data_IF_275536379056
#
_entry.id   IF_275536379056
#
_cell.length_a   1.000
_cell.length_b   1.000
_cell.length_c   1.000
_cell.angle_alpha   90.00
_cell.angle_beta   90.00
_cell.angle_gamma   90.00
#
_symmetry.space_group_name_H-M   'P 1'
#
loop_
_entity.id
_entity.type
_entity.pdbx_description
1 polymer ?
#
# COMPACT_ATOMS: atom_id res chain seq x y z
N UNK A 1 -10.09 -32.51 3.12
CA UNK A 1 -8.89 -32.67 2.45
C UNK A 1 -8.85 -30.79 1.81
N UNK A 2 -7.57 -30.44 3.27
CA UNK A 2 -7.64 -28.89 2.43
C UNK A 2 -7.36 -28.91 0.96
N UNK A 3 -7.89 -27.80 0.23
CA UNK A 3 -7.61 -27.43 -0.66
C UNK A 3 -6.45 -26.37 -0.64
N UNK A 4 -5.27 -27.06 -1.65
CA UNK A 4 -4.09 -26.16 -2.30
C UNK A 4 -4.52 -25.11 -2.62
N UNK A 5 -3.58 -23.51 -2.08
CA UNK A 5 -3.79 -22.33 -2.57
C UNK A 5 -3.85 -22.22 -4.21
N UNK A 6 -2.95 -23.13 -5.02
CA UNK A 6 -2.97 -23.51 -6.61
C UNK A 6 -4.61 -23.38 -6.96
N UNK A 7 -5.36 -24.19 -5.85
CA UNK A 7 -6.35 -24.73 -6.58
C UNK A 7 -7.41 -23.81 -6.47
N UNK A 8 -7.07 -23.14 -5.11
CA UNK A 8 -8.09 -21.86 -4.70
C UNK A 8 -7.98 -20.45 -6.18
N UNK A 9 -6.66 -20.12 -6.28
CA UNK A 9 -6.20 -19.54 -7.23
C UNK A 9 -7.04 -20.05 -8.82
N UNK A 10 -7.09 -21.02 -9.14
CA UNK A 10 -7.80 -21.50 -10.11
C UNK A 10 -9.40 -21.04 -10.05
N UNK A 11 -9.71 -21.67 -9.18
CA UNK A 11 -11.31 -21.72 -8.80
C UNK A 11 -11.52 -19.83 -8.44
N UNK A 12 -10.64 -19.13 -8.09
CA UNK A 12 -11.38 -17.50 -8.06
C UNK A 12 -10.81 -16.88 -9.56
N UNK A 13 -9.90 -17.54 -10.48
CA UNK A 13 -9.40 -17.08 -11.95
C UNK A 13 -11.27 -17.50 -12.78
N UNK A 14 -11.93 -18.56 -12.17
CA UNK A 14 -12.73 -19.06 -12.56
C UNK A 14 -14.02 -18.01 -12.36
N UNK A 15 -14.07 -17.93 -11.18
CA UNK A 15 -15.32 -16.69 -10.56
C UNK A 15 -14.92 -15.18 -11.43
N UNK A 16 -13.66 -14.99 -11.48
CA UNK A 16 -12.89 -13.98 -11.94
C UNK A 16 -13.73 -13.83 -13.31
N UNK A 17 -13.49 -14.78 -14.53
CA UNK A 17 -13.54 -15.01 -15.91
C UNK A 17 -15.40 -15.31 -16.23
N UNK A 18 -16.24 -15.60 -15.53
CA UNK A 18 -17.48 -16.10 -15.18
C UNK A 18 -18.62 -15.00 -14.53
N UNK A 19 -18.49 -13.96 -13.92
CA UNK A 19 -18.47 -13.05 -13.03
C UNK A 19 -19.47 -13.18 -11.69
N UNK A 20 -18.56 -14.47 -11.52
CA UNK A 20 -19.00 -15.08 -10.10
C UNK A 20 -20.03 -16.45 -10.18
N UNK A 21 -20.40 -16.61 -11.54
CA UNK A 21 -21.04 -18.15 -11.44
C UNK A 21 -20.57 -19.09 -11.29
N UNK A 22 -19.26 -19.49 -12.14
CA UNK A 22 -18.64 -20.28 -11.49
C UNK A 22 -17.23 -20.15 -10.60
N UNK A 23 -16.65 -21.50 -9.91
CA UNK A 23 -16.00 -21.24 -8.86
C UNK A 23 -15.64 -20.46 -7.64
N UNK A 24 -15.35 -20.03 -6.86
CA UNK A 24 -15.19 -19.23 -5.79
C UNK A 24 -14.31 -18.09 -5.87
N UNK A 25 -14.87 -17.21 -5.45
CA UNK A 25 -13.88 -15.92 -4.66
C UNK A 25 -12.96 -16.58 -4.09
N UNK A 26 -11.96 -15.94 -4.10
CA UNK A 26 -10.60 -16.42 -3.47
C UNK A 26 -10.83 -15.56 -1.78
N UNK A 27 -11.21 -16.43 -0.74
CA UNK A 27 -11.05 -16.30 0.49
C UNK A 27 -9.96 -17.31 1.48
N UNK A 28 -8.85 -16.50 1.84
CA UNK A 28 -8.05 -17.45 2.81
C UNK A 28 -7.98 -16.40 3.88
N UNK A 29 -7.56 -16.83 5.09
CA UNK A 29 -7.31 -16.21 6.78
C UNK A 29 -6.33 -16.72 7.51
N UNK A 30 -5.33 -16.03 8.17
CA UNK A 30 -4.86 -16.26 9.20
C UNK A 30 -3.76 -17.80 8.29
N UNK A 31 -3.43 -17.46 7.05
CA UNK A 31 -2.29 -18.11 6.27
C UNK A 31 -1.22 -17.19 6.28
N UNK A 32 -0.09 -18.43 6.21
CA UNK A 32 1.52 -18.07 6.09
C UNK A 32 1.93 -18.59 4.92
N UNK A 33 2.01 -17.49 3.87
CA UNK A 33 2.45 -17.35 2.45
C UNK A 33 3.91 -17.17 2.22
N UNK A 34 4.86 -17.26 3.21
CA UNK A 34 5.78 -16.36 3.24
C UNK A 34 6.90 -16.90 1.87
N UNK A 35 7.27 -15.96 1.01
CA UNK A 35 8.16 -16.40 0.23
C UNK A 35 7.03 -16.89 -1.41
N UNK A 36 5.95 -17.14 -1.29
CA UNK A 36 4.96 -17.47 -2.43
C UNK A 36 5.71 -16.63 -3.64
N UNK A 37 5.05 -17.47 -4.47
CA UNK A 37 5.08 -16.48 -6.12
C UNK A 37 3.95 -16.65 -6.41
N UNK A 38 3.56 -15.53 -6.30
CA UNK A 38 2.19 -14.93 -7.05
C UNK A 38 1.73 -13.70 -8.04
N UNK A 39 3.13 -13.65 -8.70
CA UNK A 39 3.55 -12.43 -9.87
C UNK A 39 2.60 -13.05 -10.81
N UNK A 40 2.01 -11.83 -11.63
CA UNK A 40 1.21 -11.68 -12.83
C UNK A 40 -0.31 -12.51 -12.56
N UNK A 41 -0.39 -12.55 -10.87
CA UNK A 41 -1.81 -13.27 -10.73
C UNK A 41 -3.10 -12.24 -10.87
N UNK A 42 -4.43 -12.60 -10.92
CA UNK A 42 -5.25 -11.43 -11.07
C UNK A 42 -6.21 -11.90 -9.66
N UNK A 43 -5.96 -11.49 -8.49
CA UNK A 43 -6.55 -11.40 -7.50
C UNK A 43 -7.80 -10.83 -7.06
N UNK A 44 -8.44 -9.87 -8.01
CA UNK A 44 -9.34 -8.89 -8.15
C UNK A 44 -10.33 -9.35 -6.88
N UNK A 45 -10.88 -8.48 -6.30
CA UNK A 45 -11.64 -8.68 -5.03
C UNK A 45 -11.41 -9.68 -4.05
N UNK A 46 -9.88 -10.24 -4.15
CA UNK A 46 -9.84 -11.73 -3.13
C UNK A 46 -9.96 -10.92 -1.57
N UNK A 47 -10.57 -11.56 -0.58
CA UNK A 47 -10.60 -11.08 0.14
C UNK A 47 -9.29 -12.03 1.23
N UNK A 48 -8.27 -11.29 1.55
CA UNK A 48 -7.25 -12.24 2.07
C UNK A 48 -6.76 -11.72 3.97
N UNK A 49 -7.76 -11.07 4.44
CA UNK A 49 -7.60 -11.03 5.85
C UNK A 49 -6.12 -11.49 6.59
N UNK A 50 -5.13 -10.66 7.14
CA UNK A 50 -4.33 -11.42 8.24
C UNK A 50 -3.58 -12.35 7.50
N UNK A 51 -3.36 -12.95 6.28
CA UNK A 51 -2.37 -13.51 5.32
C UNK A 51 -1.16 -12.78 5.51
N UNK A 52 -0.12 -13.90 5.89
CA UNK A 52 1.39 -13.73 5.97
C UNK A 52 1.71 -13.69 4.81
N UNK A 53 2.36 -12.57 3.88
CA UNK A 53 2.79 -12.47 2.66
C UNK A 53 4.28 -12.11 2.70
N UNK A 54 4.99 -11.84 3.58
CA UNK A 54 6.64 -11.77 3.86
C UNK A 54 7.49 -12.14 2.66
N UNK A 55 8.76 -11.18 2.29
CA UNK A 55 9.20 -11.94 1.12
C UNK A 55 8.33 -12.41 0.03
N UNK A 56 7.01 -12.07 -0.10
CA UNK A 56 6.29 -12.79 -1.47
C UNK A 56 7.04 -12.18 -2.37
N UNK A 57 6.94 -13.00 -3.51
CA UNK A 57 6.52 -12.74 -5.06
C UNK A 57 5.51 -12.03 -5.49
N UNK A 58 4.86 -10.58 -5.71
CA UNK A 58 3.91 -10.17 -6.52
C UNK A 58 3.91 -9.27 -7.09
N UNK A 59 4.95 -9.20 -7.99
CA UNK A 59 5.37 -8.24 -9.22
C UNK A 59 4.53 -8.69 -10.37
N UNK A 60 3.88 -7.51 -10.72
CA UNK A 60 2.75 -7.15 -11.49
C UNK A 60 0.77 -7.93 -10.69
N UNK A 61 0.74 -7.73 -9.67
CA UNK A 61 -0.31 -8.85 -8.92
C UNK A 61 -1.46 -7.84 -9.13
N UNK A 62 -2.48 -8.28 -9.69
CA UNK A 62 -3.90 -7.80 -9.41
C UNK A 62 -4.92 -7.73 -8.32
N UNK A 63 -4.75 -7.18 -7.55
CA UNK A 63 -5.67 -6.66 -6.27
C UNK A 63 -6.19 -5.69 -5.74
N UNK A 64 -6.91 -5.54 -7.08
CA UNK A 64 -8.37 -4.20 -7.43
C UNK A 64 -9.29 -4.80 -6.43
N UNK A 65 -9.74 -3.72 -5.99
CA UNK A 65 -11.29 -3.91 -4.81
C UNK A 65 -10.73 -5.39 -3.99
N UNK A 66 -9.93 -5.62 -3.71
CA UNK A 66 -9.39 -6.50 -2.57
C UNK A 66 -9.75 -6.10 -1.02
N UNK A 67 -9.77 -7.34 -0.21
CA UNK A 67 -9.43 -6.92 1.11
C UNK A 67 -7.95 -7.45 1.38
N UNK A 68 -7.11 -6.68 1.97
CA UNK A 68 -6.09 -7.32 2.60
C UNK A 68 -5.40 -6.49 4.09
N UNK A 69 -6.58 -6.53 4.51
CA UNK A 69 -6.16 -5.40 5.65
C UNK A 69 -5.27 -6.72 6.53
N UNK A 70 -4.60 -6.00 7.21
CA UNK A 70 -4.06 -7.21 8.74
C UNK A 70 -2.56 -7.80 7.83
N UNK A 71 -2.56 -7.62 6.26
CA UNK A 71 -1.31 -8.64 5.95
C UNK A 71 -0.42 -8.10 6.27
N UNK A 72 0.55 -8.96 6.01
CA UNK A 72 2.00 -9.02 6.10
C UNK A 72 2.76 -9.08 5.01
N UNK A 73 3.22 -7.91 4.35
CA UNK A 73 3.57 -7.89 2.96
C UNK A 73 5.19 -7.63 3.50
N UNK A 74 5.67 -7.18 4.44
CA UNK A 74 7.18 -6.94 4.45
C UNK A 74 7.93 -7.50 3.76
N UNK A 75 9.29 -6.65 3.12
CA UNK A 75 10.07 -7.22 2.47
C UNK A 75 9.34 -8.08 1.00
N UNK A 76 8.22 -7.81 0.75
CA UNK A 76 7.46 -8.91 -0.58
C UNK A 76 7.87 -7.41 -1.87
N UNK A 77 7.87 -8.12 -2.84
CA UNK A 77 7.94 -7.50 -4.10
C UNK A 77 6.60 -7.32 -4.66
N UNK A 78 5.97 -6.16 -4.88
CA UNK A 78 4.42 -5.34 -4.91
C UNK A 78 5.31 -4.62 -6.36
N UNK A 79 6.01 -4.86 -6.79
CA UNK A 79 6.49 -3.81 -8.19
C UNK A 79 5.57 -3.89 -9.28
N UNK A 80 5.11 -2.49 -9.60
CA UNK A 80 3.82 -2.59 -10.58
C UNK A 80 2.57 -3.45 -10.27
N UNK A 81 2.29 -3.57 -8.66
CA UNK A 81 1.23 -4.48 -8.33
C UNK A 81 -0.30 -2.83 -8.79
N UNK A 82 -1.08 -3.65 -9.06
CA UNK A 82 -2.67 -2.83 -9.59
C UNK A 82 -3.20 -3.14 -7.88
N UNK A 83 -3.89 -2.11 -6.92
CA UNK A 83 -4.71 -2.33 -5.79
C UNK A 83 -5.31 -1.42 -5.38
N UNK A 84 -6.19 -0.88 -6.80
CA UNK A 84 -6.67 0.39 -6.90
C UNK A 84 -8.31 -0.10 -6.27
N UNK A 85 -8.46 0.98 -5.34
CA UNK A 85 -9.63 0.99 -3.95
C UNK A 85 -9.79 -0.65 -3.25
N UNK A 86 -8.44 -0.83 -3.12
CA UNK A 86 -8.44 -2.26 -2.00
C UNK A 86 -8.26 -1.44 -0.33
N UNK A 87 -8.51 -2.29 0.26
CA UNK A 87 -8.14 -2.34 1.86
C UNK A 87 -7.19 -2.54 2.32
N UNK A 88 -6.43 -1.80 2.39
CA UNK A 88 -5.06 -2.50 3.27
C UNK A 88 -5.05 -2.15 4.63
N UNK A 89 -6.19 -1.27 5.53
CA UNK A 89 -6.14 -0.67 6.91
C UNK A 89 -4.97 -2.49 7.23
N UNK A 90 -4.51 -1.66 8.47
CA UNK A 90 -3.36 -2.53 9.79
C UNK A 90 -2.43 -3.04 8.93
N UNK A 91 -2.54 -3.20 7.30
CA UNK A 91 -1.15 -3.85 7.18
C UNK A 91 0.15 -3.56 7.15
N UNK A 92 1.22 -4.55 6.77
CA UNK A 92 2.78 -4.12 7.31
C UNK A 92 3.24 -4.44 6.10
N UNK A 93 3.58 -3.09 5.26
CA UNK A 93 4.09 -2.97 4.00
C UNK A 93 5.87 -2.79 4.36
N UNK A 94 6.11 -2.76 5.83
CA UNK A 94 8.14 -2.79 5.76
C UNK A 94 8.78 -3.70 4.64
N UNK A 95 9.76 -2.40 4.47
CA UNK A 95 10.92 -2.63 3.62
C UNK A 95 10.36 -3.70 2.20
N UNK A 96 9.20 -3.23 1.70
CA UNK A 96 8.31 -3.64 0.91
C UNK A 96 8.94 -2.98 -0.27
N UNK A 97 9.07 -3.66 -1.38
CA UNK A 97 8.83 -3.06 -3.33
C UNK A 97 7.84 -2.63 -3.75
N UNK A 98 7.66 -1.32 -4.03
CA UNK A 98 5.94 -0.85 -4.15
C UNK A 98 6.34 -0.04 -5.40
N UNK A 99 7.17 0.08 -6.16
CA UNK A 99 7.63 1.00 -7.30
C UNK A 99 6.56 1.41 -8.25
N UNK A 100 6.12 1.85 -9.08
CA UNK A 100 4.94 2.19 -9.91
C UNK A 100 3.64 1.15 -10.04
N UNK A 101 3.60 1.25 -8.83
CA UNK A 101 2.40 0.80 -8.40
C UNK A 101 1.25 1.22 -8.26
N UNK A 102 0.26 0.93 -8.29
CA UNK A 102 -1.22 1.50 -8.50
C UNK A 102 -2.12 1.37 -7.53
N UNK A 103 -2.07 2.45 -6.76
CA UNK A 103 -3.07 2.41 -5.28
C UNK A 103 -4.21 3.04 -5.31
N UNK A 104 -4.64 3.83 -6.36
CA UNK A 104 -5.53 4.83 -6.31
C UNK A 104 -6.88 4.59 -5.55
N UNK A 105 -7.19 5.25 -4.49
CA UNK A 105 -8.16 5.09 -3.51
C UNK A 105 -8.02 3.75 -2.68
N UNK A 106 -6.65 3.22 -2.75
CA UNK A 106 -6.79 2.13 -1.41
C UNK A 106 -6.58 2.97 -0.41
N UNK A 107 -7.26 2.42 1.06
CA UNK A 107 -7.17 2.87 2.44
C UNK A 107 -5.59 2.20 3.17
N UNK A 108 -4.81 2.60 4.04
CA UNK A 108 -3.69 2.41 4.17
C UNK A 108 -3.78 2.87 6.34
N UNK A 109 -5.52 3.02 6.39
CA UNK A 109 -5.53 3.17 8.01
C UNK A 109 -4.72 2.40 8.69
N UNK A 110 -3.58 3.31 9.07
CA UNK A 110 -3.26 2.78 10.92
C UNK A 110 -2.14 1.21 10.75
N UNK A 111 -2.02 1.43 8.88
CA UNK A 111 -0.57 0.62 8.57
C UNK A 111 0.91 1.28 8.52
N UNK A 112 1.70 0.17 8.31
CA UNK A 112 2.82 0.65 8.25
C UNK A 112 3.96 0.09 7.10
N UNK A 113 4.44 1.57 6.42
CA UNK A 113 5.15 1.01 5.18
C UNK A 113 6.75 1.28 5.52
N UNK A 114 6.67 1.49 6.85
CA UNK A 114 8.61 1.92 7.12
C UNK A 114 9.71 1.65 6.01
N UNK A 115 10.06 1.87 5.55
CA UNK A 115 11.14 2.23 4.53
C UNK A 115 10.42 1.46 3.29
N UNK A 116 9.30 1.64 3.02
CA UNK A 116 8.70 1.09 1.86
C UNK A 116 9.31 1.69 0.85
N UNK A 117 9.51 1.39 -0.95
CA UNK A 117 9.58 2.26 -1.80
C UNK A 117 8.49 1.92 -3.08
N UNK A 118 7.69 3.11 -2.74
CA UNK A 118 6.77 3.37 -3.36
C UNK A 118 7.19 4.75 -4.58
N UNK A 119 8.37 4.25 -5.41
CA UNK A 119 8.63 5.44 -6.31
C UNK A 119 8.00 5.15 -7.48
N UNK A 120 7.33 6.30 -8.17
CA UNK A 120 6.62 6.24 -9.21
C UNK A 120 5.51 5.91 -9.03
N UNK A 121 4.72 5.50 -7.53
CA UNK A 121 3.39 4.99 -7.32
C UNK A 121 2.82 6.18 -7.26
N UNK A 122 1.03 5.54 -7.79
CA UNK A 122 0.36 6.32 -8.42
C UNK A 122 -0.71 6.20 -7.40
N UNK A 123 -0.37 7.20 -6.44
CA UNK A 123 -1.38 7.41 -4.62
C UNK A 123 -2.65 8.18 -4.85
N UNK A 124 -3.29 8.46 -6.23
CA UNK A 124 -4.28 9.35 -6.10
C UNK A 124 -5.11 8.94 -5.14
N UNK A 125 -6.14 10.13 -4.19
CA UNK A 125 -6.63 9.81 -3.11
C UNK A 125 -6.43 8.23 -2.59
N UNK A 126 -5.42 7.97 -2.09
CA UNK A 126 -4.90 6.99 -1.12
C UNK A 126 -5.28 7.96 0.25
N UNK A 127 -5.45 7.04 1.31
CA UNK A 127 -5.77 7.40 2.21
C UNK A 127 -5.07 6.90 3.51
N UNK A 128 -3.96 7.35 3.99
CA UNK A 128 -3.01 7.12 4.83
C UNK A 128 -3.36 7.30 6.43
N UNK A 129 -4.16 7.60 7.00
CA UNK A 129 -4.92 8.11 7.85
C UNK A 129 -3.81 6.94 9.42
N UNK A 130 -3.58 7.58 10.19
CA UNK A 130 -2.76 7.11 11.28
C UNK A 130 -1.82 6.11 10.75
N UNK A 131 -1.21 6.03 9.38
CA UNK A 131 0.23 5.31 8.62
C UNK A 131 1.69 5.61 9.69
N UNK A 132 1.96 4.93 9.33
CA UNK A 132 3.65 4.80 9.66
C UNK A 132 3.86 4.88 8.34
N UNK A 133 5.31 6.01 7.78
CA UNK A 133 5.81 6.25 6.73
C UNK A 133 7.19 6.52 6.87
N UNK A 134 7.83 6.15 8.30
CA UNK A 134 9.15 6.61 8.36
C UNK A 134 10.07 5.90 7.58
N UNK A 135 10.74 7.23 6.69
CA UNK A 135 12.10 6.50 6.03
C UNK A 135 11.07 5.91 4.23
N UNK A 136 9.80 6.41 4.02
CA UNK A 136 9.50 5.22 2.85
C UNK A 136 9.94 6.75 1.61
N UNK A 137 9.73 5.82 0.83
CA UNK A 137 10.24 6.24 -0.67
C UNK A 137 9.61 6.65 -1.76
N UNK A 138 8.72 8.46 -1.64
CA UNK A 138 7.79 8.23 -2.62
C UNK A 138 8.44 9.18 -3.73
N UNK A 139 9.44 9.37 -4.11
CA UNK A 139 10.22 9.74 -5.20
C UNK A 139 9.56 9.62 -6.19
N UNK A 140 8.80 10.74 -6.78
CA UNK A 140 7.94 10.80 -8.21
C UNK A 140 6.27 10.46 -7.95
N UNK A 141 6.26 10.25 -7.19
CA UNK A 141 5.00 9.07 -6.54
C UNK A 141 3.69 10.34 -7.04
N UNK A 142 3.16 10.01 -7.52
CA UNK A 142 1.62 11.15 -7.41
C UNK A 142 0.94 10.80 -6.26
N UNK A 143 0.66 12.24 -5.41
CA UNK A 143 -0.31 12.30 -4.26
C UNK A 143 -1.55 13.15 -4.53
N UNK A 144 -1.79 13.45 -5.50
CA UNK A 144 -3.15 13.97 -6.01
C UNK A 144 -4.19 13.87 -5.44
N UNK A 145 -4.89 14.44 -4.37
CA UNK A 145 -5.98 14.26 -3.06
C UNK A 145 -5.87 12.96 -2.05
N UNK A 146 -4.76 12.49 -2.52
CA UNK A 146 -4.01 11.73 -0.70
C UNK A 146 -4.32 12.48 0.39
N UNK A 147 -4.35 11.66 1.40
CA UNK A 147 -4.86 12.45 2.48
C UNK A 147 -3.18 11.57 3.42
N UNK A 148 -2.61 12.07 4.12
CA UNK A 148 -1.62 12.10 5.08
C UNK A 148 -2.16 12.59 6.71
N UNK A 149 -3.22 12.27 6.76
CA UNK A 149 -3.48 12.77 7.92
C UNK A 149 -3.03 11.81 9.46
N UNK A 150 -2.52 12.88 10.53
CA UNK A 150 -1.48 11.89 10.92
C UNK A 150 -1.00 10.72 10.89
N UNK A 151 0.03 11.08 10.28
CA UNK A 151 0.82 10.23 9.49
C UNK A 151 1.93 10.38 9.99
N UNK A 152 3.41 9.67 10.33
CA UNK A 152 4.83 9.59 10.80
C UNK A 152 5.42 9.61 10.05
N UNK A 153 5.98 10.87 9.21
CA UNK A 153 6.82 11.10 8.24
C UNK A 153 8.11 11.16 7.98
N UNK A 154 8.92 11.00 9.66
CA UNK A 154 10.36 11.23 9.82
C UNK A 154 11.26 10.61 8.45
N UNK A 155 12.00 10.80 7.92
CA UNK A 155 13.17 10.77 7.13
C UNK A 155 11.99 10.36 5.40
N UNK A 156 11.29 10.74 5.05
CA UNK A 156 10.38 10.32 4.17
C UNK A 156 11.16 11.38 2.89
N UNK A 157 10.81 10.54 1.67
CA UNK A 157 11.56 10.98 0.49
C UNK A 157 10.38 11.48 -0.31
N UNK A 158 10.48 12.59 -0.27
CA UNK A 158 9.17 13.13 -1.12
C UNK A 158 9.56 13.62 -2.73
N UNK A 159 10.83 14.09 -2.88
CA UNK A 159 11.70 14.31 -4.30
C UNK A 159 10.55 13.55 -5.33
N UNK A 160 10.18 15.18 -6.11
CA UNK A 160 9.80 14.73 -7.62
C UNK A 160 8.02 14.34 -7.17
N UNK A 161 7.80 14.16 -6.13
CA UNK A 161 6.19 13.97 -5.78
C UNK A 161 5.51 14.94 -6.54
N UNK A 162 4.35 14.68 -7.07
CA UNK A 162 3.51 15.92 -7.75
C UNK A 162 2.05 16.10 -6.43
N UNK A 163 0.80 16.60 -6.75
CA UNK A 163 0.02 16.65 -6.32
C UNK A 163 -0.24 17.20 -4.89
N UNK A 164 1.04 17.43 -3.96
CA UNK A 164 0.91 18.04 -3.07
C UNK A 164 0.16 19.31 -2.41
N UNK A 165 0.21 19.65 -3.40
CA UNK A 165 -0.89 21.02 -2.84
C UNK A 165 -2.16 20.89 -2.74
N UNK A 166 -2.85 19.57 -2.94
CA UNK A 166 -4.07 18.63 -2.55
C UNK A 166 -4.57 17.84 -1.79
N UNK A 167 -3.16 17.58 -1.19
CA UNK A 167 -2.54 16.82 -0.19
C UNK A 167 -3.84 17.40 1.43
N UNK A 168 -4.65 16.40 1.79
CA UNK A 168 -5.08 16.86 3.12
C UNK A 168 -4.56 16.24 4.51
N UNK A 169 -4.69 16.83 5.61
CA UNK A 169 -4.03 16.78 6.94
C UNK A 169 -4.50 17.54 7.72
N UNK A 170 -4.73 17.02 9.30
CA UNK A 170 -5.11 17.78 9.97
C UNK A 170 -3.79 18.11 11.06
N UNK A 171 -2.65 17.16 10.93
CA UNK A 171 -1.34 16.94 11.42
C UNK A 171 -0.48 16.39 11.04
N UNK A 172 0.85 16.43 10.36
CA UNK A 172 1.79 15.21 10.10
C UNK A 172 2.78 15.18 11.45
N UNK A 173 3.36 14.27 11.49
CA UNK A 173 4.58 13.70 13.12
C UNK A 173 5.98 13.92 12.25
N UNK A 174 6.63 15.12 12.20
CA UNK A 174 8.07 15.23 11.03
C UNK A 174 8.87 14.71 12.40
N UNK A 175 8.85 14.32 13.24
CA UNK A 175 9.66 13.93 14.59
C UNK A 175 10.41 12.52 14.23
N UNK A 176 12.32 13.11 14.49
CA UNK A 176 13.49 12.03 14.77
C UNK A 176 13.54 11.63 15.93
N UNK A 177 14.02 10.12 15.82
CA UNK A 177 14.78 9.86 16.86
C UNK A 177 13.66 8.92 18.11
N UNK A 178 12.22 8.88 17.86
CA UNK A 178 11.04 9.06 18.76
C UNK A 178 10.80 9.82 19.44
N UNK A 179 11.10 11.70 19.42
CA UNK A 179 10.68 12.74 19.46
C UNK A 179 9.56 13.17 18.54
N UNK A 180 8.20 13.38 18.89
CA UNK A 180 7.22 13.90 18.04
C UNK A 180 7.41 14.75 17.92
N UNK A 181 7.33 15.44 16.86
CA UNK A 181 7.29 16.54 16.28
C UNK A 181 6.40 16.52 14.94
N UNK A 182 4.84 17.59 15.56
CA UNK A 182 3.68 18.11 15.04
C UNK A 182 3.64 19.03 14.32
N UNK A 183 3.56 19.07 12.95
CA UNK A 183 3.17 20.24 11.87
C UNK A 183 1.22 19.96 11.43
N UNK A 184 0.91 20.96 11.76
CA UNK A 184 -0.44 20.92 11.46
C UNK A 184 -0.98 22.29 10.11
N UNK A 185 -2.19 22.37 9.46
CA UNK A 185 -2.48 23.11 8.43
C UNK A 185 -1.53 23.69 7.63
N UNK A 186 -1.34 25.00 7.46
CA UNK A 186 0.02 25.39 6.42
C UNK A 186 1.07 24.93 6.65
N UNK A 187 1.41 25.24 7.65
CA UNK A 187 3.21 24.37 7.83
C UNK A 187 3.28 23.10 7.86
N UNK A 188 2.32 22.52 7.83
CA UNK A 188 1.80 20.74 7.19
C UNK A 188 2.47 20.65 5.72
N UNK A 189 1.39 21.71 4.87
CA UNK A 189 1.27 21.30 3.85
C UNK A 189 3.02 22.25 3.06
N UNK A 190 3.68 22.82 3.73
CA UNK A 190 4.60 24.10 2.92
C UNK A 190 5.90 22.87 3.54
N UNK A 191 6.08 22.08 4.16
CA UNK A 191 6.92 21.23 4.88
C UNK A 191 6.81 20.26 3.60
N UNK A 192 5.54 19.54 3.24
CA UNK A 192 5.63 18.64 2.23
C UNK A 192 6.00 19.30 0.98
N UNK A 193 5.88 20.32 0.98
CA UNK A 193 5.75 20.91 -0.88
C UNK A 193 7.96 21.24 -0.68
N UNK A 194 8.65 21.93 0.04
CA UNK A 194 9.41 21.86 0.22
C UNK A 194 10.16 20.64 0.18
N UNK A 195 9.51 19.35 0.78
CA UNK A 195 10.52 18.36 0.73
C UNK A 195 10.14 18.04 -0.69
N UNK A 196 9.06 17.90 -1.25
CA UNK A 196 9.04 17.62 -2.68
C UNK A 196 9.62 17.79 -3.91
N UNK A 197 9.80 19.86 -3.62
CA UNK A 197 10.94 20.15 -4.21
C UNK A 197 13.11 20.17 -4.14
N UNK A 198 12.69 19.71 -2.77
CA UNK A 198 14.02 19.29 -2.52
C UNK A 198 15.12 18.84 -3.45
N UNK A 199 16.16 19.20 -4.54
CA UNK A 199 16.91 17.77 -4.77
C UNK A 199 17.92 17.33 -4.32
N UNK A 200 18.20 16.03 -4.41
CA UNK A 200 19.24 15.05 -3.55
C UNK A 200 20.84 15.44 -4.25
#
# INVERSE_FOLDING_TARGET
>A
MNESINQKIIQHKAWLDSLGSIGNRLYIYEIDLSGINLSNKDLTSAILPEVTLKGANLENIILNDSNIASCNFSMANLENAQAVKATADYAVFNKAKMQNSNFLRTTFFESSLISANLTGANLEKALFSEANLENAIFLNANLTNASLNKCRLSGINLCGAIGIETVSTDWIDIGEGGDSKRLSGKDAINWLIERAQSFS
#
